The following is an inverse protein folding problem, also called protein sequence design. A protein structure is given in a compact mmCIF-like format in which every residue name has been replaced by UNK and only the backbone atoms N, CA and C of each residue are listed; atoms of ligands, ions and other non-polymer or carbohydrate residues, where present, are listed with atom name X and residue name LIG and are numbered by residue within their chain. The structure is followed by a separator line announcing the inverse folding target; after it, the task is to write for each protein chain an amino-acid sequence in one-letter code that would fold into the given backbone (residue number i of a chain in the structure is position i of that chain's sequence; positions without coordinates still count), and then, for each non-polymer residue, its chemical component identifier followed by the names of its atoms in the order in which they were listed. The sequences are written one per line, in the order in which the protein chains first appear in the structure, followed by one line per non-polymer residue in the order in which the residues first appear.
data_IF_871177941350
#
_entry.id   IF_871177941350
#
_cell.length_a   1.000
_cell.length_b   1.000
_cell.length_c   1.000
_cell.angle_alpha   90.00
_cell.angle_beta   90.00
_cell.angle_gamma   90.00
#
_symmetry.space_group_name_H-M   'P 1'
#
loop_
_entity.id
_entity.type
_entity.pdbx_description
1 polymer ?
#
# COMPACT_ATOMS: atom_id res chain seq x y z
N UNK A 1 -11.68 -5.47 10.47
CA UNK A 1 -11.77 -4.36 11.70
C UNK A 1 -11.74 -3.12 10.87
N UNK A 2 -11.76 -2.44 9.71
CA UNK A 2 -12.13 -1.20 9.23
C UNK A 2 -14.04 -1.12 9.79
N UNK A 3 -14.48 -1.97 8.88
CA UNK A 3 -16.20 -2.05 9.26
C UNK A 3 -16.56 -2.12 10.61
N UNK A 4 -16.19 -2.55 10.95
CA UNK A 4 -16.75 -3.02 12.14
C UNK A 4 -16.04 -1.32 13.21
N UNK A 5 -15.05 -0.77 12.78
CA UNK A 5 -14.76 0.81 13.47
C UNK A 5 -15.73 1.47 12.86
N UNK A 6 -16.19 1.66 11.17
CA UNK A 6 -17.12 2.57 10.93
C UNK A 6 -18.25 2.20 11.49
N UNK A 7 -19.16 0.53 11.69
CA UNK A 7 -20.61 0.88 12.43
C UNK A 7 -20.29 1.25 14.00
N UNK A 8 -19.43 1.02 14.68
CA UNK A 8 -18.94 1.89 15.84
C UNK A 8 -18.87 3.44 15.65
N UNK A 9 -18.44 3.88 14.86
CA UNK A 9 -18.18 5.20 14.70
C UNK A 9 -19.87 5.71 14.34
N UNK A 10 -20.76 5.13 13.18
CA UNK A 10 -21.51 5.74 12.89
C UNK A 10 -22.77 5.46 13.74
N UNK A 11 -22.61 4.34 14.57
CA UNK A 11 -24.16 4.48 16.25
C UNK A 11 -23.58 4.83 16.77
N UNK A 12 -22.16 5.78 17.23
CA UNK A 12 -21.72 7.04 18.17
C UNK A 12 -22.43 7.94 17.78
N UNK A 13 -22.18 8.24 16.53
CA UNK A 13 -22.81 9.74 15.98
C UNK A 13 -24.51 9.85 16.24
N UNK A 14 -25.09 8.57 16.06
CA UNK A 14 -26.22 8.47 15.64
C UNK A 14 -26.88 8.72 17.33
N UNK A 15 -26.04 8.05 17.98
CA UNK A 15 -26.61 8.33 19.25
C UNK A 15 -26.33 10.22 20.06
N UNK A 16 -25.16 10.58 19.45
CA UNK A 16 -25.09 11.91 19.97
C UNK A 16 -26.07 12.57 19.14
N UNK A 17 -26.35 12.22 18.12
CA UNK A 17 -27.43 13.28 17.14
C UNK A 17 -29.05 12.87 18.00
N UNK A 18 -28.82 11.90 19.08
CA UNK A 18 -30.31 11.61 19.52
C UNK A 18 -31.30 10.72 18.38
N UNK A 19 -30.53 10.15 17.32
CA UNK A 19 -31.52 9.71 16.36
C UNK A 19 -31.95 8.15 16.79
N UNK A 20 -31.32 7.70 17.82
CA UNK A 20 -31.26 6.40 18.11
C UNK A 20 -32.17 5.80 19.41
N UNK A 21 -33.33 4.75 19.23
CA UNK A 21 -33.76 4.32 20.69
C UNK A 21 -33.35 3.22 21.27
N UNK A 22 -33.96 2.58 21.84
CA UNK A 22 -33.46 1.16 22.57
C UNK A 22 -33.12 0.66 22.18
N UNK A 23 -34.46 0.21 20.96
CA UNK A 23 -34.16 -1.12 20.37
C UNK A 23 -32.66 -1.15 19.20
N UNK A 24 -32.38 0.13 18.52
CA UNK A 24 -31.27 0.09 17.42
C UNK A 24 -29.91 0.08 18.53
N UNK A 25 -30.08 0.71 19.44
CA UNK A 25 -28.81 0.64 20.56
C UNK A 25 -28.28 -0.50 21.23
N UNK A 26 -29.60 -1.51 21.45
CA UNK A 26 -28.92 -2.65 21.77
C UNK A 26 -28.86 -3.73 20.44
N UNK A 27 -29.42 -3.61 19.50
CA UNK A 27 -28.88 -4.18 18.12
C UNK A 27 -27.60 -3.83 17.79
N UNK A 28 -26.89 -2.67 17.59
CA UNK A 28 -25.82 -2.66 17.20
C UNK A 28 -24.85 -2.79 18.21
N UNK A 29 -25.37 -2.83 19.70
CA UNK A 29 -24.68 -3.41 20.65
C UNK A 29 -23.87 -4.53 20.71
N UNK A 30 -25.27 -5.74 20.19
CA UNK A 30 -25.09 -6.59 20.15
C UNK A 30 -24.69 -7.46 18.46
N UNK A 31 -24.53 -6.34 17.36
CA UNK A 31 -23.31 -6.46 16.65
C UNK A 31 -22.36 -6.56 16.65
N UNK A 32 -21.92 -5.64 17.15
CA UNK A 32 -20.56 -5.19 17.56
C UNK A 32 -19.86 -6.60 18.69
N UNK A 33 -21.04 -6.99 19.60
CA UNK A 33 -20.21 -8.10 20.40
C UNK A 33 -20.28 -9.05 19.57
N UNK A 34 -20.89 -9.98 18.57
CA UNK A 34 -21.16 -10.94 18.06
C UNK A 34 -20.21 -10.55 16.64
N UNK A 35 -19.72 -9.70 16.16
CA UNK A 35 -18.40 -9.23 15.53
C UNK A 35 -17.29 -9.81 15.87
N UNK A 36 -17.00 -8.90 17.19
CA UNK A 36 -15.90 -9.22 18.23
C UNK A 36 -15.61 -10.97 18.55
N UNK A 37 -16.92 -11.16 19.18
CA UNK A 37 -16.67 -12.88 19.41
C UNK A 37 -16.28 -13.69 17.97
N UNK A 38 -16.77 -13.52 16.82
CA UNK A 38 -16.33 -14.21 15.84
C UNK A 38 -15.03 -14.07 15.42
N UNK A 39 -14.54 -12.74 15.48
CA UNK A 39 -13.07 -12.43 15.69
C UNK A 39 -12.33 -12.95 16.36
N UNK A 40 -12.76 -13.68 17.83
CA UNK A 40 -11.81 -14.05 19.12
C UNK A 40 -12.06 -15.74 18.85
N UNK A 41 -13.01 -16.06 18.59
CA UNK A 41 -13.38 -17.70 18.12
C UNK A 41 -12.90 -18.68 17.06
N UNK A 42 -12.71 -17.37 16.27
CA UNK A 42 -12.41 -17.77 14.76
C UNK A 42 -11.31 -17.31 14.09
N UNK A 43 -10.16 -18.25 13.05
CA UNK A 43 -9.34 -17.91 12.61
C UNK A 43 -9.12 -16.82 11.55
N UNK A 44 -10.27 -15.50 11.18
CA UNK A 44 -10.85 -14.94 10.52
C UNK A 44 -10.02 -13.69 10.32
N UNK A 45 -9.28 -13.57 11.68
CA UNK A 45 -8.32 -12.33 11.83
C UNK A 45 -6.79 -12.67 11.57
N UNK A 46 -6.51 -13.86 11.97
CA UNK A 46 -5.41 -14.33 12.44
C UNK A 46 -4.44 -14.77 11.01
N UNK A 47 -5.28 -14.71 9.64
CA UNK A 47 -4.65 -14.50 8.58
C UNK A 47 -5.06 -13.07 7.39
N UNK A 48 -5.33 -12.29 8.00
CA UNK A 48 -5.12 -10.98 7.30
C UNK A 48 -4.25 -10.40 7.09
N UNK A 49 -3.33 -11.27 5.99
CA UNK A 49 -2.18 -10.58 5.58
C UNK A 49 -2.58 -9.03 4.74
N UNK A 50 -2.24 -8.12 5.42
CA UNK A 50 -2.69 -6.95 4.63
C UNK A 50 -1.58 -7.02 3.12
N UNK A 51 -2.42 -6.26 2.04
CA UNK A 51 -2.18 -6.23 0.81
C UNK A 51 -0.63 -5.87 0.73
N UNK A 52 -0.43 -5.15 1.62
CA UNK A 52 1.09 -4.00 1.53
C UNK A 52 2.11 -5.30 1.86
N UNK A 53 1.57 -6.50 2.91
CA UNK A 53 2.79 -6.94 3.09
C UNK A 53 2.99 -8.17 2.34
N UNK A 54 1.58 -8.31 1.59
CA UNK A 54 1.82 -9.50 0.33
C UNK A 54 2.39 -8.55 -0.59
N UNK A 55 2.30 -7.66 -0.80
CA UNK A 55 3.02 -6.79 -1.92
C UNK A 55 5.12 -7.33 -1.46
N UNK A 56 5.22 -7.08 -0.64
CA UNK A 56 6.57 -6.67 -0.21
C UNK A 56 6.96 -8.36 -0.57
N UNK A 57 6.09 -9.46 0.37
CA UNK A 57 6.33 -11.07 0.27
C UNK A 57 6.66 -11.25 -1.34
N UNK A 58 5.88 -11.03 -2.08
CA UNK A 58 5.62 -11.35 -4.00
C UNK A 58 6.95 -10.28 -4.24
N UNK A 59 7.27 -9.86 -4.06
CA UNK A 59 9.11 -8.86 -4.27
C UNK A 59 10.06 -9.48 -3.48
N UNK A 60 9.99 -9.61 -2.42
CA UNK A 60 10.76 -10.77 -2.04
C UNK A 60 11.10 -12.50 -2.53
N UNK A 61 9.99 -13.28 -3.12
CA UNK A 61 10.04 -14.22 -3.86
C UNK A 61 10.72 -14.57 -4.59
N UNK A 62 10.46 -12.98 -5.44
CA UNK A 62 10.80 -12.79 -6.81
C UNK A 62 12.38 -12.68 -6.55
N UNK A 63 12.65 -12.14 -6.11
CA UNK A 63 14.10 -11.22 -6.25
C UNK A 63 14.83 -12.08 -4.96
N UNK A 64 14.85 -13.36 -4.35
CA UNK A 64 14.97 -14.17 -3.22
C UNK A 64 15.46 -13.23 -2.04
N UNK A 65 15.51 -11.91 -2.26
CA UNK A 65 15.87 -11.08 -0.59
C UNK A 65 15.41 -9.60 -1.39
N UNK A 66 14.91 -8.93 -0.38
CA UNK A 66 14.66 -7.20 -0.48
C UNK A 66 16.10 -6.62 0.43
N UNK A 67 17.53 -7.37 0.57
CA UNK A 67 18.38 -6.77 1.25
C UNK A 67 19.40 -6.04 0.20
N UNK A 68 19.77 -5.18 0.39
CA UNK A 68 20.09 -4.16 -0.46
C UNK A 68 19.50 -3.77 -2.03
N UNK A 69 18.39 -3.74 -1.83
CA UNK A 69 17.61 -4.13 -2.94
C UNK A 69 16.86 -2.03 -3.09
N UNK A 70 16.92 -1.52 -4.27
CA UNK A 70 16.07 -0.66 -4.44
C UNK A 70 14.67 -0.90 -4.14
N UNK A 71 13.70 0.10 -3.51
CA UNK A 71 12.48 -0.16 -3.45
C UNK A 71 11.65 1.12 -3.85
N UNK A 72 11.12 1.47 -4.97
CA UNK A 72 10.30 2.27 -4.43
C UNK A 72 9.09 2.52 -4.88
N UNK A 73 8.28 3.51 -3.53
CA UNK A 73 7.00 3.66 -3.21
C UNK A 73 6.66 4.83 -3.67
N UNK A 74 5.48 4.60 -5.02
CA UNK A 74 4.34 5.63 -5.60
C UNK A 74 2.93 5.76 -4.56
N UNK A 75 2.69 6.79 -4.01
CA UNK A 75 1.75 7.27 -3.29
C UNK A 75 2.08 6.85 -1.88
N UNK A 76 3.64 7.06 -1.08
CA UNK A 76 3.12 6.45 0.51
C UNK A 76 2.81 7.45 1.13
N UNK A 77 2.11 8.37 1.10
CA UNK A 77 1.32 9.34 1.71
C UNK A 77 -0.18 9.23 1.98
N UNK A 78 -0.24 7.90 1.04
CA UNK A 78 -1.76 7.56 1.02
C UNK A 78 -1.96 6.26 2.12
N UNK A 79 -2.81 5.68 2.68
CA UNK A 79 -3.36 4.89 3.37
C UNK A 79 -2.98 3.82 3.29
N UNK A 80 -2.42 3.02 2.00
CA UNK A 80 -2.23 1.49 1.33
C UNK A 80 -0.41 1.70 1.85
N UNK A 81 -0.40 3.09 0.55
CA UNK A 81 1.47 3.15 0.39
C UNK A 81 1.73 3.57 2.02
N UNK A 82 1.51 4.15 3.08
CA UNK A 82 1.99 4.07 4.21
C UNK A 82 1.97 3.08 5.04
N UNK A 83 1.32 2.31 4.90
CA UNK A 83 1.79 0.71 5.54
C UNK A 83 2.80 0.31 4.65
N UNK A 84 2.76 0.32 3.16
CA UNK A 84 3.55 -0.45 2.88
C UNK A 84 5.03 0.33 3.24
N UNK A 85 5.69 1.66 3.29
CA UNK A 85 6.69 1.95 4.13
C UNK A 85 7.01 1.66 5.25
N UNK A 86 5.89 1.67 6.12
CA UNK A 86 5.81 1.36 7.62
C UNK A 86 6.47 -0.15 7.53
N UNK A 87 6.15 -1.11 6.70
CA UNK A 87 6.28 -2.86 6.35
C UNK A 87 7.75 -2.32 6.20
N UNK A 88 8.31 -2.00 5.27
CA UNK A 88 9.37 -2.16 4.75
C UNK A 88 10.65 -2.00 5.22
N UNK A 89 10.23 -0.54 6.06
CA UNK A 89 11.08 0.49 7.10
C UNK A 89 11.40 -0.76 8.40
N UNK A 90 10.29 -1.55 8.92
CA UNK A 90 10.37 -2.78 9.90
C UNK A 90 11.61 -3.76 9.60
N UNK A 91 11.97 -4.01 8.48
CA UNK A 91 12.70 -5.00 8.02
C UNK A 91 13.81 -4.24 7.82
N UNK A 92 14.56 -3.09 7.81
CA UNK A 92 15.69 -2.45 7.60
C UNK A 92 16.63 -3.04 6.52
N UNK A 93 16.57 -3.40 5.63
CA UNK A 93 17.33 -3.98 4.40
C UNK A 93 16.88 -3.47 3.32
N UNK A 94 16.15 -3.13 2.86
CA UNK A 94 16.45 -2.05 1.45
C UNK A 94 16.58 -0.42 1.51
N UNK A 95 16.98 -0.55 0.45
CA UNK A 95 17.50 1.11 0.12
C UNK A 95 15.61 1.94 -0.36
N UNK A 96 15.19 2.48 0.31
CA UNK A 96 13.49 2.65 0.12
C UNK A 96 13.51 4.03 -0.80
N UNK A 97 12.96 4.13 -1.74
CA UNK A 97 12.62 5.55 -1.93
C UNK A 97 10.77 5.86 -2.16
N UNK A 98 10.30 6.95 -1.79
CA UNK A 98 9.16 7.87 -1.98
C UNK A 98 9.14 8.90 -2.60
N UNK A 99 8.04 8.49 -3.76
CA UNK A 99 7.57 9.64 -4.41
C UNK A 99 6.77 11.09 -3.45
N UNK A 100 6.94 12.13 -3.63
CA UNK A 100 5.88 13.08 -3.34
C UNK A 100 5.54 13.97 -4.25
N UNK A 101 4.20 14.79 -4.00
CA UNK A 101 4.03 15.82 -4.82
C UNK A 101 4.76 17.18 -4.11
N UNK A 102 4.56 18.31 -5.13
CA UNK A 102 5.26 19.49 -4.04
C UNK A 102 4.07 19.79 -3.36
N UNK A 103 4.69 19.75 -1.94
CA UNK A 103 3.88 20.48 -0.62
C UNK A 103 3.30 19.41 -0.01
N UNK A 104 3.51 17.98 -0.12
CA UNK A 104 2.80 16.76 0.84
C UNK A 104 4.48 16.56 1.53
N UNK A 105 4.87 16.46 3.18
CA UNK A 105 5.59 15.95 3.82
C UNK A 105 5.54 15.03 4.53
N UNK A 106 5.80 13.70 4.14
CA UNK A 106 5.69 12.76 4.83
C UNK A 106 6.37 12.44 6.12
N UNK A 107 4.96 12.47 6.89
CA UNK A 107 5.33 12.75 8.24
C UNK A 107 5.49 10.72 9.07
N UNK A 108 6.32 10.96 9.51
CA UNK A 108 7.02 9.96 10.07
C UNK A 108 7.00 9.83 11.41
N UNK A 109 6.18 8.66 12.36
CA UNK A 109 5.87 8.94 13.56
C UNK A 109 7.36 8.49 14.35
N UNK A 110 8.42 8.15 14.11
CA UNK A 110 9.83 8.01 14.43
C UNK A 110 10.71 8.99 13.39
N UNK A 111 11.30 9.56 14.09
CA UNK A 111 12.42 10.70 13.81
C UNK A 111 13.48 10.80 13.13
N UNK A 112 13.66 8.93 12.11
CA UNK A 112 14.61 8.76 11.95
C UNK A 112 14.31 8.45 10.45
N UNK A 113 14.09 9.14 9.58
CA UNK A 113 13.68 8.95 7.52
C UNK A 113 14.82 8.09 7.11
N UNK A 114 14.57 6.90 7.32
CA UNK A 114 15.28 5.83 6.47
C UNK A 114 14.69 5.98 4.49
N UNK A 115 14.70 6.72 4.32
CA UNK A 115 14.35 6.63 2.87
C UNK A 115 14.87 8.10 2.43
N UNK A 116 14.71 8.41 1.05
CA UNK A 116 15.25 8.80 -0.54
C UNK A 116 13.74 9.53 -0.63
N UNK A 117 13.54 10.33 -0.92
CA UNK A 117 12.29 11.38 -1.51
C UNK A 117 12.71 11.83 -2.59
N UNK A 118 12.00 11.36 -3.80
CA UNK A 118 11.61 12.23 -4.96
C UNK A 118 10.22 12.80 -5.44
N UNK A 119 11.10 13.96 -6.55
CA UNK A 119 9.42 14.30 -6.76
C UNK A 119 8.54 13.61 -7.60
N UNK A 120 7.32 13.73 -7.81
CA UNK A 120 6.34 12.40 -8.34
C UNK A 120 6.59 12.71 -9.90
N UNK A 121 6.79 13.83 -10.18
CA UNK A 121 7.45 13.91 -11.56
C UNK A 121 8.46 13.29 -12.38
N UNK A 122 9.31 13.31 -11.57
CA UNK A 122 10.85 12.65 -11.90
C UNK A 122 10.87 11.08 -11.74
N UNK A 123 9.79 10.50 -11.03
CA UNK A 123 9.44 8.48 -10.84
C UNK A 123 9.83 8.07 -11.77
N UNK A 124 10.02 8.57 -13.37
CA UNK A 124 10.34 7.41 -14.20
C UNK A 124 12.12 7.45 -14.21
N UNK A 125 12.49 8.33 -13.97
CA UNK A 125 13.86 8.85 -14.16
C UNK A 125 14.54 7.40 -13.28
N UNK A 126 13.75 7.25 -12.40
CA UNK A 126 14.41 6.10 -11.41
C UNK A 126 14.28 4.87 -11.18
N UNK A 127 13.30 4.73 -11.95
CA UNK A 127 12.37 3.13 -12.72
C UNK A 127 13.87 1.98 -13.22
N UNK A 128 14.88 2.64 -13.64
CA UNK A 128 15.84 2.10 -14.19
C UNK A 128 16.62 1.43 -13.50
N UNK A 129 17.15 1.82 -12.43
CA UNK A 129 17.86 1.55 -11.14
C UNK A 129 16.91 0.73 -10.13
N UNK A 130 15.43 1.35 -9.69
CA UNK A 130 15.00 0.36 -9.32
C UNK A 130 15.01 -1.16 -9.16
N UNK A 131 14.53 -2.28 -8.13
CA UNK A 131 14.36 -3.61 -8.44
C UNK A 131 13.14 -3.53 -7.88
N UNK A 132 12.07 -2.98 -7.21
CA UNK A 132 11.17 -2.98 -7.20
C UNK A 132 10.36 -1.43 -7.05
N UNK A 133 8.82 -1.97 -7.68
CA UNK A 133 8.45 -0.17 -7.66
C UNK A 133 7.32 -1.15 -7.30
N UNK A 134 6.49 -0.43 -6.23
CA UNK A 134 5.43 -0.47 -5.68
C UNK A 134 4.40 1.00 -5.66
N UNK A 135 3.07 0.94 -6.19
CA UNK A 135 2.13 2.11 -6.50
C UNK A 135 0.53 1.37 -5.47
N UNK A 136 0.40 2.59 -4.86
CA UNK A 136 -0.79 2.51 -4.01
C UNK A 136 -1.10 4.23 -4.22
N UNK A 137 -2.03 4.23 -5.53
CA UNK A 137 -2.24 5.90 -5.47
C UNK A 137 -3.61 5.96 -5.61
N UNK A 138 -4.29 7.00 -5.30
CA UNK A 138 -5.56 6.90 -5.49
C UNK A 138 -6.51 7.92 -6.93
N UNK A 139 -5.42 7.40 -7.61
CA UNK A 139 -5.34 8.44 -9.19
C UNK A 139 -6.60 7.44 -10.14
N UNK A 140 -7.11 8.54 -10.42
CA UNK A 140 -8.09 7.67 -11.44
C UNK A 140 -7.14 7.30 -13.26
N UNK A 141 -6.03 7.96 -13.16
CA UNK A 141 -4.92 7.31 -14.61
C UNK A 141 -3.85 6.82 -13.97
N UNK A 142 -3.38 6.08 -15.17
CA UNK A 142 -1.95 5.48 -14.93
C UNK A 142 -1.09 6.16 -14.20
N UNK A 143 -0.57 5.69 -13.41
CA UNK A 143 0.56 6.80 -12.69
C UNK A 143 1.86 6.14 -13.80
N UNK A 144 1.89 5.05 -13.87
CA UNK A 144 3.15 4.67 -15.02
C UNK A 144 2.65 3.74 -16.34
N UNK A 145 2.92 4.91 -17.35
CA UNK A 145 2.36 4.02 -18.57
C UNK A 145 3.27 3.32 -19.36
N UNK A 146 3.12 2.14 -20.20
CA UNK A 146 4.01 1.25 -20.58
C UNK A 146 4.74 1.83 -21.76
N UNK A 147 4.25 3.16 -22.53
CA UNK A 147 5.00 3.59 -23.16
C UNK A 147 6.45 4.61 -22.41
N UNK A 148 6.03 5.28 -21.57
CA UNK A 148 7.53 5.97 -20.91
C UNK A 148 8.65 4.97 -19.95
N UNK A 149 7.80 3.66 -19.22
CA UNK A 149 8.43 2.65 -18.89
C UNK A 149 8.95 2.21 -19.47
N UNK A 150 9.15 1.04 -20.91
CA UNK A 150 9.68 0.85 -21.78
C UNK A 150 10.84 2.05 -22.12
N UNK A 151 10.80 3.30 -21.97
CA UNK A 151 12.04 3.97 -22.53
C UNK A 151 13.30 3.97 -21.97
N UNK A 152 12.73 3.76 -20.08
CA UNK A 152 13.67 3.88 -19.20
C UNK A 152 14.39 2.98 -18.58
N UNK A 153 13.79 1.75 -18.83
CA UNK A 153 14.32 0.46 -18.59
C UNK A 153 15.49 0.00 -19.56
N UNK A 154 16.76 0.63 -19.29
CA UNK A 154 17.58 -0.08 -20.32
C UNK A 154 18.24 -1.04 -19.84
N UNK A 155 18.66 -0.86 -18.28
CA UNK A 155 19.46 -2.27 -17.65
C UNK A 155 18.47 -3.15 -17.43
N UNK A 156 19.62 -4.38 -18.52
CA UNK A 156 18.71 -5.93 -18.05
C UNK A 156 19.23 -6.22 -17.01
N UNK A 157 18.03 -6.62 -15.98
CA UNK A 157 18.09 -6.92 -14.38
C UNK A 157 16.42 -7.05 -14.48
N UNK A 158 16.10 -8.42 -13.03
CA UNK A 158 14.65 -8.58 -12.49
C UNK A 158 14.04 -7.61 -12.10
N UNK A 159 13.34 -6.69 -12.11
CA UNK A 159 12.34 -5.88 -11.36
C UNK A 159 11.07 -6.66 -11.34
N UNK A 160 10.69 -6.03 -10.25
CA UNK A 160 9.46 -6.90 -9.50
C UNK A 160 8.21 -5.45 -9.58
N UNK A 161 6.87 -4.99 -9.89
CA UNK A 161 6.31 -4.10 -10.49
C UNK A 161 4.59 -4.38 -9.50
N UNK A 162 4.61 -3.87 -8.68
CA UNK A 162 2.95 -4.03 -8.12
C UNK A 162 2.60 -3.44 -7.48
N UNK A 163 0.99 -3.32 -8.34
CA UNK A 163 0.12 -1.92 -8.37
C UNK A 163 -1.18 -2.88 -6.95
N UNK A 164 -1.05 -1.31 -6.30
CA UNK A 164 -2.08 -2.00 -5.21
C UNK A 164 -3.34 -0.96 -5.19
N UNK A 165 -3.46 -0.34 -6.55
CA UNK A 165 -4.37 0.79 -6.66
C UNK A 165 -5.38 0.47 -7.23
N UNK A 166 -6.69 0.82 -7.03
CA UNK A 166 -8.01 0.22 -7.65
C UNK A 166 -8.21 1.79 -7.81
N UNK A 167 -8.71 2.56 -9.12
CA UNK A 167 -8.46 1.44 -10.56
C UNK A 167 -6.56 1.47 -10.80
N UNK A 168 -6.55 0.84 -11.52
CA UNK A 168 -4.95 0.37 -11.81
C UNK A 168 -4.13 1.62 -11.81
N UNK A 169 -2.63 1.51 -11.00
CA UNK A 169 -2.04 2.84 -11.64
C UNK A 169 -0.72 2.49 -12.20
N UNK A 170 -0.21 1.31 -13.08
CA UNK A 170 0.58 0.66 -13.74
C UNK A 170 -0.37 -0.17 -14.73
N UNK A 171 0.46 0.53 -16.07
CA UNK A 171 -0.19 -0.43 -17.22
C UNK A 171 0.00 -1.69 -17.52
N UNK A 172 -0.65 -2.29 -17.50
CA UNK A 172 -0.14 -4.35 -16.98
C UNK A 172 0.68 -4.77 -18.44
N UNK A 173 0.84 -3.43 -19.64
CA UNK A 173 1.39 -4.43 -20.61
C UNK A 173 3.02 -4.19 -20.24
N UNK A 174 3.71 -3.60 -18.91
CA UNK A 174 4.89 -3.69 -18.52
C UNK A 174 5.62 -4.97 -18.48
N UNK A 175 4.50 -5.99 -18.44
CA UNK A 175 4.87 -7.86 -18.45
C UNK A 175 5.54 -8.15 -19.38
N UNK A 176 5.34 -7.64 -20.67
CA UNK A 176 6.19 -7.51 -22.22
C UNK A 176 7.59 -7.20 -21.72
N UNK A 177 7.75 -6.88 -20.68
CA UNK A 177 9.24 -5.96 -20.83
C UNK A 177 10.39 -7.17 -20.12
N UNK A 178 11.73 -7.30 -20.94
CA UNK A 178 12.08 -8.76 -20.30
C UNK A 178 13.09 -8.46 -18.98
N UNK A 179 12.23 -9.88 -18.01
CA UNK A 179 12.92 -9.50 -16.59
C UNK A 179 11.95 -8.87 -15.63
N UNK A 180 11.00 -8.69 -16.32
CA UNK A 180 10.04 -7.64 -15.36
C UNK A 180 8.56 -8.58 -14.76
N UNK A 181 8.64 -8.78 -13.46
CA UNK A 181 7.18 -9.33 -13.09
C UNK A 181 5.89 -7.91 -12.70
N UNK A 182 5.09 -8.42 -12.87
CA UNK A 182 3.77 -7.62 -12.65
C UNK A 182 3.01 -8.42 -12.33
N UNK A 183 2.28 -7.40 -10.78
CA UNK A 183 1.32 -8.60 -9.70
C UNK A 183 0.19 -6.95 -9.56
N UNK A 184 -1.13 -7.26 -9.65
CA UNK A 184 -1.80 -6.26 -9.36
C UNK A 184 -2.97 -7.06 -8.81
#
# INVERSE_FOLDING_TARGET
DQILGQVKTAHKQAREAGTTGVYLNTFFRMAVTGAKKVKTETELSKTSVSTATLALKVAEEELGTLKDKKVLIIGATGKIGGIVLMNIQSLHQADIYVTTRKNKLIQTKHGNDEFTTIDYEDRYEYLDQMDVVISATSSPHYTLTYSKMKKQLTTAKRRVFVDLAVPMDIEAKISAVDDTCYYN
#
